data_IF_245846430423
#
_entry.id   IF_245846430423
#
_cell.length_a   1.000
_cell.length_b   1.000
_cell.length_c   1.000
_cell.angle_alpha   90.00
_cell.angle_beta   90.00
_cell.angle_gamma   90.00
#
_symmetry.space_group_name_H-M   'P 1'
#
loop_
_entity.id
_entity.type
_entity.pdbx_description
1 polymer ?
#
# COMPACT_ATOMS: atom_id res chain seq x y z
N UNK A 1 50.92 19.67 -55.66
CA UNK A 1 52.55 19.46 -55.46
C UNK A 1 52.52 19.83 -54.51
N UNK A 2 54.09 19.31 -53.70
CA UNK A 2 54.28 20.06 -52.67
C UNK A 2 53.48 19.77 -50.77
N UNK A 3 54.11 19.32 -49.80
CA UNK A 3 55.51 18.75 -49.33
C UNK A 3 54.84 18.85 -48.08
N UNK A 4 56.16 17.52 -47.22
CA UNK A 4 55.87 17.30 -46.00
C UNK A 4 56.97 18.06 -45.26
N UNK A 5 56.56 17.74 -43.91
CA UNK A 5 57.23 17.95 -43.26
C UNK A 5 56.79 17.85 -41.29
N UNK A 6 57.66 16.49 -41.15
CA UNK A 6 57.83 16.50 -39.85
C UNK A 6 58.12 17.38 -38.33
N UNK A 7 57.99 17.13 -37.36
CA UNK A 7 59.04 17.15 -35.88
C UNK A 7 58.28 17.38 -34.83
N UNK A 8 58.45 16.22 -33.84
CA UNK A 8 58.92 15.72 -32.40
C UNK A 8 58.52 16.25 -31.47
N UNK A 9 58.28 15.16 -30.36
CA UNK A 9 57.94 15.59 -29.40
C UNK A 9 58.74 16.21 -28.34
N UNK A 10 58.10 16.41 -26.96
CA UNK A 10 58.86 16.84 -25.97
C UNK A 10 57.95 16.89 -24.58
N UNK A 11 58.43 15.91 -23.28
CA UNK A 11 57.90 16.25 -22.31
C UNK A 11 58.47 17.31 -21.34
N UNK A 12 57.57 17.83 -20.76
CA UNK A 12 58.27 17.93 -18.75
C UNK A 12 57.65 17.66 -17.91
N UNK A 13 58.26 17.31 -16.72
CA UNK A 13 58.55 17.01 -15.62
C UNK A 13 57.38 17.36 -14.48
N UNK A 14 56.60 16.21 -13.35
CA UNK A 14 56.76 16.28 -12.09
C UNK A 14 56.52 17.87 -11.40
N UNK A 15 55.11 17.63 -10.71
CA UNK A 15 55.47 18.34 -9.31
C UNK A 15 54.41 17.31 -8.34
N UNK A 16 54.55 16.93 -7.05
CA UNK A 16 53.84 17.45 -5.58
C UNK A 16 52.32 16.22 -5.23
N UNK A 17 52.54 15.51 -4.49
CA UNK A 17 51.61 15.20 -3.69
C UNK A 17 50.84 16.32 -3.05
N UNK A 18 49.22 15.73 -3.11
CA UNK A 18 48.43 16.92 -1.87
C UNK A 18 47.25 15.86 -2.07
N UNK A 19 46.98 14.89 -0.91
CA UNK A 19 45.71 14.16 -0.72
C UNK A 19 44.18 15.00 -0.43
N UNK A 20 43.92 15.55 -1.89
CA UNK A 20 42.20 15.72 -1.67
C UNK A 20 41.30 14.56 -2.36
N UNK A 21 40.14 14.04 -1.25
CA UNK A 21 38.97 13.15 -1.43
C UNK A 21 38.30 13.88 -2.81
N UNK A 22 37.81 12.83 -3.29
CA UNK A 22 36.53 13.09 -4.25
C UNK A 22 35.65 13.52 -3.37
N UNK A 23 34.87 14.49 -3.97
CA UNK A 23 33.19 14.55 -3.45
C UNK A 23 32.14 13.64 -4.20
N UNK A 24 31.66 12.63 -3.80
CA UNK A 24 30.28 11.62 -4.12
C UNK A 24 29.53 12.47 -4.02
N UNK A 25 28.72 12.85 -5.06
CA UNK A 25 27.21 13.65 -5.35
C UNK A 25 26.74 12.54 -5.96
N UNK A 26 25.34 12.48 -5.86
CA UNK A 26 24.30 12.17 -6.48
C UNK A 26 24.28 10.55 -6.40
N UNK A 27 23.32 9.80 -6.26
CA UNK A 27 21.68 9.94 -6.07
C UNK A 27 21.11 9.60 -4.81
N UNK A 28 20.63 10.54 -3.71
CA UNK A 28 19.58 9.93 -2.88
C UNK A 28 18.41 10.07 -3.21
N UNK A 29 17.51 8.60 -3.67
CA UNK A 29 16.59 8.73 -3.67
C UNK A 29 15.84 8.12 -2.42
N UNK A 30 15.20 9.58 -2.55
CA UNK A 30 14.34 9.99 -0.95
C UNK A 30 13.14 9.09 -1.20
N UNK A 31 13.21 8.02 -0.49
CA UNK A 31 12.06 7.26 0.29
C UNK A 31 11.12 8.40 1.23
N UNK A 32 9.96 8.62 0.66
CA UNK A 32 9.12 9.40 1.46
C UNK A 32 8.33 8.53 2.14
N UNK A 33 9.07 8.19 2.84
CA UNK A 33 8.76 7.20 4.17
C UNK A 33 8.08 7.50 4.85
N UNK A 34 6.21 7.59 4.80
CA UNK A 34 5.56 8.10 5.03
C UNK A 34 5.28 7.02 6.84
N UNK A 35 6.16 7.47 7.46
CA UNK A 35 6.50 7.23 9.19
C UNK A 35 5.59 7.90 10.23
N UNK A 36 4.31 7.08 9.72
CA UNK A 36 3.47 7.74 11.05
C UNK A 36 3.98 7.89 12.43
N UNK A 37 4.22 8.97 13.05
CA UNK A 37 5.39 9.13 14.02
C UNK A 37 4.94 7.41 14.96
N UNK A 38 5.74 7.51 15.94
CA UNK A 38 5.27 6.85 17.36
C UNK A 38 4.10 7.45 18.37
N UNK A 39 4.44 9.00 18.23
CA UNK A 39 3.64 9.70 18.85
C UNK A 39 2.14 9.78 18.11
N UNK A 40 2.21 9.36 17.17
CA UNK A 40 0.69 9.70 16.27
C UNK A 40 0.24 8.13 16.35
N UNK A 41 0.61 7.18 16.93
CA UNK A 41 0.38 6.00 17.23
C UNK A 41 0.22 5.76 19.13
N UNK A 42 0.91 6.53 19.53
CA UNK A 42 1.06 6.97 20.98
C UNK A 42 -0.28 7.71 21.61
N UNK A 43 -0.82 8.84 20.56
CA UNK A 43 -1.52 9.67 20.81
C UNK A 43 -3.43 9.02 20.65
N UNK A 44 -3.26 8.55 20.04
CA UNK A 44 -4.55 7.23 19.82
C UNK A 44 -4.93 6.08 20.35
N UNK A 45 -3.96 5.92 20.71
CA UNK A 45 -3.84 4.79 22.06
C UNK A 45 -4.40 5.56 23.77
N UNK A 46 -5.75 5.68 23.66
CA UNK A 46 -5.50 6.07 24.77
C UNK A 46 -5.97 4.76 25.93
N UNK A 47 -5.63 4.08 27.01
CA UNK A 47 -6.15 2.43 27.44
C UNK A 47 -7.32 3.15 28.20
N UNK A 48 -8.09 2.82 27.63
CA UNK A 48 -9.41 2.45 28.11
C UNK A 48 -9.77 0.60 27.70
N UNK A 49 -8.77 0.07 28.68
CA UNK A 49 -8.68 -1.45 28.75
C UNK A 49 -9.89 -1.71 29.51
N UNK A 50 -11.10 -2.24 28.61
CA UNK A 50 -11.93 -3.22 29.57
C UNK A 50 -12.26 -3.87 27.87
N UNK A 51 -12.22 -5.28 29.06
CA UNK A 51 -12.57 -7.09 28.49
C UNK A 51 -14.10 -6.62 28.93
N UNK A 52 -14.35 -7.80 27.57
CA UNK A 52 -15.71 -8.45 27.71
C UNK A 52 -17.19 -7.48 27.40
N UNK A 53 -17.30 -7.82 26.17
CA UNK A 53 -18.84 -8.10 26.09
C UNK A 53 -19.17 -7.45 24.48
N UNK A 54 -19.29 -8.78 23.70
CA UNK A 54 -19.54 -8.53 22.13
C UNK A 54 -20.29 -7.89 21.59
N UNK A 55 -20.84 -6.75 22.46
CA UNK A 55 -22.93 -5.98 22.03
C UNK A 55 -22.23 -4.95 21.83
N UNK A 56 -20.77 -4.13 21.38
CA UNK A 56 -20.73 -2.70 21.26
C UNK A 56 -19.96 -2.31 20.68
N UNK A 57 -18.79 -3.61 19.72
CA UNK A 57 -18.03 -3.42 18.85
C UNK A 57 -18.11 -3.25 17.28
N UNK A 58 -19.35 -3.48 17.43
CA UNK A 58 -19.67 -3.82 15.64
C UNK A 58 -19.26 -2.01 14.91
N UNK A 59 -19.54 -1.50 15.28
CA UNK A 59 -18.86 0.08 13.92
C UNK A 59 -17.75 0.25 14.38
N UNK A 60 -16.80 0.17 15.37
CA UNK A 60 -15.99 -0.04 14.90
C UNK A 60 -14.66 -1.01 14.39
N UNK A 61 -15.11 -2.01 14.64
CA UNK A 61 -14.78 -3.22 13.75
C UNK A 61 -15.07 -2.91 12.11
N UNK A 62 -16.21 -1.92 12.03
CA UNK A 62 -16.59 -1.76 10.23
C UNK A 62 -15.23 -1.00 9.80
N UNK A 63 -14.74 0.02 10.50
CA UNK A 63 -13.31 0.45 9.89
C UNK A 63 -12.02 -0.03 9.28
N UNK A 64 -11.60 -1.44 10.51
CA UNK A 64 -11.01 -2.41 10.11
C UNK A 64 -11.39 -3.32 8.84
N UNK A 65 -12.29 -3.71 8.93
CA UNK A 65 -13.12 -4.32 7.63
C UNK A 65 -13.42 -3.62 6.50
N UNK A 66 -13.35 -2.14 6.55
CA UNK A 66 -13.28 -1.52 5.13
C UNK A 66 -12.01 -1.31 4.57
N UNK A 67 -10.92 -1.47 5.33
CA UNK A 67 -9.46 -1.48 5.21
C UNK A 67 -9.03 -3.03 4.30
N UNK A 68 -10.00 -3.92 5.62
CA UNK A 68 -9.01 -5.19 5.14
C UNK A 68 -9.84 -5.84 3.62
N UNK A 69 -11.46 -5.40 3.16
CA UNK A 69 -11.93 -5.54 2.26
C UNK A 69 -10.82 -5.04 0.58
N UNK A 70 -11.00 -3.63 1.29
CA UNK A 70 -10.25 -3.15 -0.14
C UNK A 70 -8.56 -3.93 -0.19
N UNK A 71 -7.83 -3.93 0.83
CA UNK A 71 -6.53 -4.47 0.75
C UNK A 71 -6.92 -5.95 -0.16
N UNK A 72 -7.66 -6.64 0.14
CA UNK A 72 -7.90 -8.04 -0.44
C UNK A 72 -8.38 -8.14 -1.96
N UNK A 73 -8.86 -6.80 -2.11
CA UNK A 73 -9.74 -7.07 -3.65
C UNK A 73 -8.03 -6.68 -4.50
N UNK A 74 -7.63 -5.42 -3.70
CA UNK A 74 -5.96 -5.22 -5.02
C UNK A 74 -5.19 -5.71 -5.12
N UNK A 75 -4.89 -6.94 -3.93
CA UNK A 75 -4.41 -8.36 -3.96
C UNK A 75 -4.81 -9.25 -5.06
N UNK A 76 -6.40 -9.39 -5.01
CA UNK A 76 -6.76 -10.58 -5.83
C UNK A 76 -6.53 -9.70 -7.32
N UNK A 77 -7.46 -8.58 -7.28
CA UNK A 77 -6.80 -8.37 -8.98
C UNK A 77 -5.50 -8.18 -9.00
N UNK A 78 -4.59 -7.80 -8.27
CA UNK A 78 -3.16 -7.83 -9.33
C UNK A 78 -2.79 -9.16 -9.33
N UNK A 79 -3.02 -10.49 -8.56
CA UNK A 79 -2.60 -11.74 -8.63
C UNK A 79 -3.68 -12.79 -8.77
N UNK A 80 -4.09 -12.27 -9.65
CA UNK A 80 -4.93 -13.31 -10.68
C UNK A 80 -5.09 -14.93 -10.46
N UNK A 81 -3.28 -15.06 -10.87
CA UNK A 81 -2.87 -16.28 -11.05
C UNK A 81 -2.24 -17.11 -10.07
N UNK A 82 -2.47 -16.32 -8.82
CA UNK A 82 -2.38 -17.12 -7.44
C UNK A 82 -3.63 -17.78 -6.59
N UNK A 83 -3.57 -19.06 -6.40
CA UNK A 83 -4.64 -19.46 -5.50
C UNK A 83 -4.51 -19.40 -4.35
N UNK A 84 -3.75 -18.87 -3.51
CA UNK A 84 -3.46 -18.29 -2.12
C UNK A 84 -3.08 -17.44 -1.94
N UNK A 85 -3.05 -16.47 -1.26
CA UNK A 85 -2.29 -14.72 -0.89
C UNK A 85 -1.43 -15.02 0.35
N UNK A 86 -1.43 -15.61 0.59
CA UNK A 86 -0.80 -16.04 2.36
C UNK A 86 0.40 -15.13 2.83
N UNK A 87 0.33 -14.36 3.61
CA UNK A 87 1.45 -13.03 3.59
C UNK A 87 1.71 -12.33 2.59
N UNK A 88 0.56 -12.42 1.34
CA UNK A 88 0.64 -10.78 0.86
C UNK A 88 -0.20 -9.52 1.66
N UNK A 89 1.13 -8.92 1.55
CA UNK A 89 0.36 -7.47 1.86
C UNK A 89 0.04 -6.24 0.89
N UNK A 90 -0.43 -5.10 0.99
CA UNK A 90 -0.23 -4.18 0.36
C UNK A 90 0.90 -3.58 0.16
N UNK A 91 1.56 -3.63 1.63
CA UNK A 91 2.78 -3.19 1.55
C UNK A 91 4.05 -3.87 1.34
N UNK A 92 4.20 -4.90 1.07
CA UNK A 92 4.73 -6.16 0.69
C UNK A 92 4.70 -6.40 -0.72
N UNK A 93 3.93 -5.56 -1.45
CA UNK A 93 3.33 -5.83 -3.14
C UNK A 93 4.42 -5.78 -4.27
N UNK A 94 5.18 -5.13 -3.94
CA UNK A 94 6.00 -5.38 -4.94
C UNK A 94 7.35 -6.32 -4.85
N UNK A 95 7.92 -6.82 -3.60
CA UNK A 95 8.61 -7.64 -3.36
C UNK A 95 7.73 -9.26 -3.81
N UNK A 96 6.20 -9.05 -3.07
CA UNK A 96 5.47 -10.04 -3.96
C UNK A 96 5.58 -10.32 -6.14
N UNK A 97 5.27 -9.49 -6.26
CA UNK A 97 5.20 -8.94 -7.44
C UNK A 97 6.58 -9.84 -8.10
N UNK A 98 7.70 -9.63 -7.41
CA UNK A 98 9.10 -10.67 -7.92
C UNK A 98 9.14 -11.57 -7.63
N UNK A 99 8.73 -12.19 -6.39
CA UNK A 99 8.45 -13.23 -5.83
C UNK A 99 7.95 -14.49 -6.64
N UNK A 100 6.90 -13.99 -7.00
CA UNK A 100 5.93 -14.98 -7.96
C UNK A 100 5.81 -14.94 -9.34
N UNK A 101 7.10 -14.13 -9.95
CA UNK A 101 7.31 -14.03 -11.27
C UNK A 101 8.91 -14.57 -10.97
N UNK A 102 9.54 -15.06 -9.88
CA UNK A 102 10.64 -15.91 -9.82
C UNK A 102 10.40 -17.25 -9.89
N UNK A 103 11.04 -18.59 -10.98
CA UNK A 103 11.04 -19.52 -10.66
C UNK A 103 11.38 -20.44 -9.48
N UNK A 104 10.94 -21.19 -9.10
CA UNK A 104 11.50 -21.34 -7.61
C UNK A 104 12.90 -22.39 -7.60
N UNK A 105 12.24 -23.00 -9.00
CA UNK A 105 13.34 -24.57 -8.96
C UNK A 105 14.76 -23.78 -9.78
N UNK A 106 14.89 -22.74 -10.53
CA UNK A 106 15.87 -22.11 -11.32
C UNK A 106 16.27 -20.98 -10.66
N UNK A 107 15.28 -20.12 -10.20
CA UNK A 107 15.93 -18.77 -9.86
C UNK A 107 15.72 -17.69 -10.53
N UNK A 108 15.26 -18.16 -11.84
CA UNK A 108 15.01 -17.40 -13.10
C UNK A 108 14.04 -16.50 -13.33
N UNK A 109 13.90 -15.14 -13.62
CA UNK A 109 12.80 -13.98 -13.51
C UNK A 109 11.93 -14.27 -15.09
N UNK A 110 10.69 -14.58 -14.77
CA UNK A 110 10.00 -14.20 -15.89
C UNK A 110 9.89 -12.88 -16.29
N UNK A 111 10.38 -11.97 -17.19
CA UNK A 111 10.61 -10.99 -17.23
C UNK A 111 9.33 -10.40 -17.80
N UNK A 112 8.43 -11.34 -18.60
CA UNK A 112 7.11 -10.89 -19.11
C UNK A 112 5.74 -11.36 -18.36
N UNK A 113 5.90 -12.18 -17.21
CA UNK A 113 4.79 -11.76 -16.06
C UNK A 113 5.16 -11.13 -15.19
N UNK A 114 6.16 -10.74 -14.60
CA UNK A 114 6.27 -9.68 -14.00
C UNK A 114 5.60 -8.57 -13.96
N UNK A 115 6.52 -7.96 -15.90
CA UNK A 115 6.29 -7.15 -16.18
C UNK A 115 4.65 -6.65 -16.29
N UNK A 116 3.88 -8.05 -16.74
CA UNK A 116 2.29 -7.65 -16.82
C UNK A 116 1.67 -7.55 -15.33
N UNK A 117 2.64 -7.83 -14.10
CA UNK A 117 1.80 -7.94 -13.05
C UNK A 117 1.90 -6.60 -12.43
N UNK A 118 3.31 -5.61 -12.98
CA UNK A 118 3.49 -4.55 -12.18
C UNK A 118 2.79 -3.39 -13.31
N UNK A 119 2.59 -3.39 -14.61
CA UNK A 119 1.21 -2.51 -15.29
C UNK A 119 0.05 -2.74 -14.61
N UNK A 120 -0.64 -3.97 -14.16
CA UNK A 120 -2.14 -4.45 -13.69
C UNK A 120 -1.65 -3.26 -12.70
N UNK A 121 -0.63 -3.52 -11.81
CA UNK A 121 -0.61 -2.78 -10.47
C UNK A 121 -0.60 -1.51 -10.66
N UNK A 122 -0.06 -0.98 -11.48
CA UNK A 122 0.14 0.72 -11.63
C UNK A 122 -0.73 1.41 -12.22
N UNK A 123 -1.92 0.29 -13.31
CA UNK A 123 -2.80 0.70 -13.66
C UNK A 123 -4.22 0.78 -12.71
N UNK A 124 -4.08 0.25 -11.89
CA UNK A 124 -4.97 0.30 -10.56
C UNK A 124 -4.80 1.21 -9.88
N UNK A 125 -3.32 1.74 -9.49
CA UNK A 125 -3.19 2.26 -8.46
C UNK A 125 -3.69 3.92 -9.37
N UNK A 126 -2.98 3.88 -10.63
CA UNK A 126 -3.87 5.35 -10.98
C UNK A 126 -5.38 5.72 -11.46
N UNK A 127 -5.98 4.14 -11.43
CA UNK A 127 -7.61 4.54 -10.84
C UNK A 127 -7.84 5.26 -9.77
N UNK A 128 -7.34 4.12 -8.78
CA UNK A 128 -7.51 4.56 -7.28
C UNK A 128 -7.40 5.72 -7.30
N UNK A 129 -6.30 6.72 -7.07
CA UNK A 129 -5.32 7.70 -6.97
C UNK A 129 -6.85 9.15 -7.54
N UNK A 130 -7.40 8.90 -8.74
CA UNK A 130 -8.70 9.61 -8.96
C UNK A 130 -9.80 9.96 -7.87
N UNK A 131 -9.52 9.00 -6.70
CA UNK A 131 -10.13 8.78 -5.60
C UNK A 131 -9.57 9.31 -4.48
N UNK A 132 -8.04 9.47 -4.46
CA UNK A 132 -7.35 10.17 -3.56
C UNK A 132 -6.52 9.19 -2.63
N UNK A 133 -6.38 7.97 -3.48
CA UNK A 133 -5.68 6.84 -2.99
C UNK A 133 -4.22 7.34 -3.01
N UNK A 134 -3.88 6.96 -2.21
CA UNK A 134 -1.57 7.19 -2.45
C UNK A 134 -0.91 5.70 -1.95
N UNK A 135 -0.40 4.89 -3.16
CA UNK A 135 -0.25 3.93 -2.72
C UNK A 135 1.09 3.81 -1.85
N UNK A 136 1.91 4.64 -1.09
CA UNK A 136 2.83 5.40 -0.10
C UNK A 136 2.64 5.33 1.08
N UNK A 137 1.07 6.15 1.41
CA UNK A 137 0.21 5.89 2.50
C UNK A 137 -0.77 4.85 2.83
N UNK A 138 -1.51 4.58 2.05
CA UNK A 138 -2.88 3.95 2.27
C UNK A 138 -2.47 2.58 2.35
N UNK A 139 -1.49 1.56 1.71
CA UNK A 139 -1.06 0.49 2.27
C UNK A 139 -0.94 0.21 3.53
N UNK A 140 0.40 1.57 3.68
CA UNK A 140 0.40 1.31 5.56
C UNK A 140 -0.30 1.62 6.40
N UNK A 141 -1.36 2.88 6.28
CA UNK A 141 -2.51 3.16 7.03
C UNK A 141 -3.36 2.31 7.04
N UNK A 142 -3.85 1.28 5.88
CA UNK A 142 -4.72 0.05 5.95
C UNK A 142 -4.74 -1.04 6.92
N UNK A 143 -3.38 -1.67 6.96
CA UNK A 143 -2.43 -1.80 8.10
C UNK A 143 -2.71 -1.96 9.54
N UNK A 144 -2.91 -0.43 9.56
CA UNK A 144 -2.28 0.16 10.74
C UNK A 144 -4.00 0.03 11.38
N UNK A 145 -4.90 0.56 10.60
CA UNK A 145 -6.66 0.59 10.79
C UNK A 145 -6.88 -0.71 11.17
N UNK A 146 -6.71 -2.11 10.19
CA UNK A 146 -7.00 -3.54 10.53
C UNK A 146 -6.47 -3.62 12.14
N UNK A 147 -5.23 -3.34 11.91
CA UNK A 147 -4.38 -3.70 13.06
C UNK A 147 -5.18 -2.73 14.86
N UNK A 148 -5.69 -2.27 14.41
CA UNK A 148 -6.52 -1.02 15.47
C UNK A 148 -8.10 -1.17 15.96
N UNK A 149 -8.66 -1.55 14.60
CA UNK A 149 -9.74 -1.35 15.09
C UNK A 149 -10.71 -3.46 14.96
N UNK A 150 -9.60 -4.30 13.99
CA UNK A 150 -9.75 -5.97 14.09
C UNK A 150 -10.61 -5.54 12.79
N UNK A 151 -11.26 -6.67 12.39
CA UNK A 151 -12.00 -7.03 11.37
C UNK A 151 -13.22 -8.01 11.76
N UNK A 152 -14.20 -8.09 11.15
CA UNK A 152 -15.27 -8.77 11.51
C UNK A 152 -15.18 -9.99 10.77
N UNK A 153 -15.37 -11.13 12.15
CA UNK A 153 -14.66 -12.46 11.79
C UNK A 153 -15.97 -13.56 11.33
N UNK A 154 -17.24 -12.82 11.57
CA UNK A 154 -18.73 -13.17 10.76
C UNK A 154 -19.49 -12.34 10.36
N UNK A 155 -20.10 -13.11 9.48
CA UNK A 155 -21.20 -11.63 9.03
C UNK A 155 -22.31 -11.25 10.15
N UNK A 156 -22.53 -10.16 10.79
CA UNK A 156 -23.11 -9.33 11.31
C UNK A 156 -24.61 -10.40 11.48
N UNK A 157 -24.96 -11.80 12.52
CA UNK A 157 -26.62 -11.84 12.44
C UNK A 157 -27.02 -11.43 12.58
N UNK A 158 -28.20 -11.15 12.04
CA UNK A 158 -29.39 -10.25 12.16
C UNK A 158 -30.21 -10.21 13.60
N UNK A 159 -29.19 -10.63 14.37
CA UNK A 159 -29.56 -10.75 15.95
C UNK A 159 -29.44 -9.32 16.58
N UNK A 160 -29.49 -7.90 16.33
CA UNK A 160 -29.35 -6.73 16.70
C UNK A 160 -30.64 -6.15 15.60
N UNK A 161 -31.47 -5.19 16.54
CA UNK A 161 -32.54 -4.93 15.66
C UNK A 161 -32.68 -3.37 15.36
N UNK A 162 -31.24 -2.99 14.64
CA UNK A 162 -30.89 -2.27 13.67
C UNK A 162 -30.00 -2.98 12.30
N UNK A 163 -30.97 -3.34 11.49
CA UNK A 163 -30.04 -3.98 10.30
C UNK A 163 -29.15 -2.93 9.50
N UNK A 164 -28.39 -2.46 10.08
CA UNK A 164 -27.25 -1.99 9.73
C UNK A 164 -26.78 -2.35 8.04
N UNK A 165 -27.41 -1.72 6.65
CA UNK A 165 -27.54 -2.03 5.26
C UNK A 165 -25.74 -2.02 4.84
N UNK A 166 -25.23 -2.65 5.02
CA UNK A 166 -23.50 -2.61 4.74
C UNK A 166 -23.09 -2.58 3.71
N UNK A 167 -24.51 -2.77 2.73
CA UNK A 167 -24.18 -2.84 1.30
C UNK A 167 -24.14 -1.40 0.55
N UNK A 168 -24.86 -0.61 1.64
CA UNK A 168 -25.03 0.43 1.52
C UNK A 168 -23.82 1.68 1.86
N UNK A 169 -23.43 2.04 0.78
CA UNK A 169 -22.15 3.10 1.02
C UNK A 169 -22.66 4.29 1.89
N UNK A 170 -23.35 5.12 1.97
CA UNK A 170 -23.89 6.10 2.73
C UNK A 170 -23.78 5.88 3.91
N UNK A 171 -24.67 4.81 3.93
CA UNK A 171 -24.49 3.91 6.06
C UNK A 171 -23.35 3.95 6.24
N UNK A 172 -22.07 3.53 4.97
CA UNK A 172 -20.91 3.02 5.82
C UNK A 172 -20.25 4.58 6.10
N UNK A 173 -20.55 5.16 5.38
CA UNK A 173 -20.03 7.42 5.01
C UNK A 173 -20.63 7.20 6.79
N UNK A 174 -21.51 7.23 7.02
CA UNK A 174 -22.42 7.87 8.64
C UNK A 174 -21.40 6.97 9.45
N UNK A 175 -21.34 5.83 9.45
CA UNK A 175 -20.17 4.60 10.55
C UNK A 175 -19.09 5.42 10.49
N UNK A 176 -18.38 6.28 9.76
CA UNK A 176 -17.14 6.65 9.37
C UNK A 176 -17.12 7.95 10.26
N UNK A 177 -18.07 8.52 9.61
CA UNK A 177 -18.58 9.87 10.41
C UNK A 177 -18.58 10.39 11.82
N UNK A 178 -19.47 8.88 11.85
CA UNK A 178 -19.37 8.77 13.76
C UNK A 178 -18.51 7.92 14.71
N UNK A 179 -17.72 7.52 14.25
CA UNK A 179 -16.60 6.57 14.53
C UNK A 179 -15.50 6.76 14.58
N UNK A 180 -14.84 7.14 13.24
CA UNK A 180 -13.38 7.38 13.30
C UNK A 180 -13.02 9.00 13.81
N UNK A 181 -11.93 8.54 14.43
CA UNK A 181 -11.11 9.76 15.09
C UNK A 181 -11.18 10.92 13.99
N UNK A 182 -11.41 12.21 14.02
CA UNK A 182 -11.11 13.29 13.14
C UNK A 182 -9.49 12.84 12.55
N UNK A 183 -8.81 12.59 12.73
CA UNK A 183 -7.15 12.63 12.63
C UNK A 183 -7.53 11.54 11.29
N UNK A 184 -8.04 10.10 11.52
CA UNK A 184 -8.00 9.28 10.22
C UNK A 184 -9.88 9.19 9.76
N UNK A 185 -10.52 10.16 9.40
CA UNK A 185 -11.57 9.97 9.01
C UNK A 185 -11.34 10.70 7.25
N UNK A 186 -10.27 11.54 6.84
CA UNK A 186 -10.03 11.94 5.64
C UNK A 186 -9.62 10.39 4.91
N UNK A 187 -8.74 9.59 5.52
CA UNK A 187 -8.32 8.40 4.90
C UNK A 187 -8.89 7.07 4.79
N UNK A 188 -9.50 7.45 5.88
CA UNK A 188 -10.81 6.16 5.96
C UNK A 188 -11.92 6.17 5.16
N UNK A 189 -12.92 7.51 4.57
CA UNK A 189 -13.59 8.24 3.79
C UNK A 189 -12.86 7.70 2.11
N UNK A 190 -10.68 7.86 2.30
CA UNK A 190 -10.65 7.67 1.09
C UNK A 190 -10.68 6.03 0.58
N UNK A 191 -10.61 4.95 1.64
CA UNK A 191 -10.29 3.97 1.44
C UNK A 191 -11.77 3.23 1.02
N UNK A 192 -13.04 3.63 1.75
CA UNK A 192 -14.09 3.65 1.41
C UNK A 192 -14.74 3.92 0.16
N UNK A 193 -14.12 4.84 -0.45
CA UNK A 193 -14.77 5.27 -1.85
C UNK A 193 -13.76 3.95 -3.18
N UNK A 194 -13.01 3.97 -2.28
CA UNK A 194 -11.58 3.33 -3.39
C UNK A 194 -12.37 1.74 -3.15
N UNK A 195 -13.52 1.08 -1.91
CA UNK A 195 -13.97 -0.06 -1.77
C UNK A 195 -14.84 0.08 -2.55
N UNK A 196 -15.56 1.15 -2.38
CA UNK A 196 -16.77 0.97 -3.89
C UNK A 196 -16.62 1.07 -5.38
N UNK A 197 -15.70 1.95 -5.64
CA UNK A 197 -15.02 1.42 -6.91
C UNK A 197 -14.63 0.68 -7.45
N UNK A 198 -13.87 -0.58 -6.31
CA UNK A 198 -13.66 -1.83 -6.75
C UNK A 198 -14.64 -2.82 -6.77
N UNK A 199 -16.05 -2.73 -5.79
CA UNK A 199 -16.97 -3.12 -5.94
C UNK A 199 -17.67 -3.31 -7.21
N UNK A 200 -18.16 -1.81 -7.33
CA UNK A 200 -18.14 -1.86 -8.70
C UNK A 200 -17.84 -2.37 -9.91
N UNK A 201 -16.29 -2.79 -9.99
CA UNK A 201 -15.51 -2.90 -10.91
C UNK A 201 -15.46 -4.43 -11.30
N UNK A 202 -15.49 -5.30 -10.05
CA UNK A 202 -15.54 -6.30 -9.55
C UNK A 202 -16.74 -7.44 -9.96
N UNK A 203 -17.63 -6.29 -9.51
CA UNK A 203 -19.54 -6.98 -9.55
C UNK A 203 -19.68 -7.76 -8.18
N UNK A 204 -19.27 -7.63 -7.29
CA UNK A 204 -18.97 -8.38 -5.98
C UNK A 204 -19.67 -6.80 -4.62
N UNK A 205 -19.97 -7.63 -3.67
CA UNK A 205 -21.04 -6.82 -2.70
C UNK A 205 -19.47 -6.37 -1.96
N UNK A 206 -19.76 -5.14 -1.58
CA UNK A 206 -18.91 -4.66 -0.82
C UNK A 206 -18.04 -5.28 0.74
N UNK A 207 -18.81 -6.12 1.54
CA UNK A 207 -18.27 -7.15 2.03
C UNK A 207 -18.49 -8.46 1.71
N UNK A 208 -17.01 -9.29 1.29
CA UNK A 208 -17.24 -10.64 0.90
C UNK A 208 -16.88 -11.56 2.48
N UNK A 209 -17.43 -12.99 2.62
CA UNK A 209 -16.73 -13.47 4.08
C UNK A 209 -15.86 -14.66 3.31
#
# INVERSE_FOLDING_TARGET
>A
MRVISERTCSKPKSNTHTKLHPPSASSATTKVQCRWTQEQKQSLRDPGMMSLSDSKVYPERLLGEIAFQLDRRILAHVFQGQKRLYGFTLPNIQDKIIQVSTQPLTGRVDGGYRLHLSQRYADLMDSLKQFGYSPTLHPTFGEFIINSYGILTERPASQTSQDIDLSDPDVLRQVINSTAPEKLLKDLLILLSCLCYMAKNDGKPLFYW
#
